data_IF_546876678683
#
_entry.id   IF_546876678683
#
_cell.length_a   1.000
_cell.length_b   1.000
_cell.length_c   1.000
_cell.angle_alpha   90.00
_cell.angle_beta   90.00
_cell.angle_gamma   90.00
#
_symmetry.space_group_name_H-M   'P 1'
#
loop_
_entity.id
_entity.type
_entity.pdbx_description
1 polymer ?
#
# COMPACT_ATOMS: atom_id res chain seq x y z
N UNK A 1 3.78 35.57 -39.37
CA UNK A 1 5.10 35.17 -38.74
C UNK A 1 4.43 35.01 -37.20
N UNK A 2 3.83 35.91 -36.53
CA UNK A 2 3.08 35.76 -35.16
C UNK A 2 3.25 34.95 -34.34
N UNK A 3 1.92 33.97 -35.72
CA UNK A 3 1.21 32.44 -34.97
C UNK A 3 2.42 31.77 -34.65
N UNK A 4 3.09 31.72 -35.89
CA UNK A 4 4.56 30.68 -35.82
C UNK A 4 4.95 30.71 -34.17
N UNK A 5 5.35 31.52 -33.77
CA UNK A 5 5.94 32.11 -33.40
C UNK A 5 5.04 31.83 -31.62
N UNK A 6 4.22 31.62 -31.83
CA UNK A 6 3.17 31.25 -30.21
C UNK A 6 3.15 29.88 -30.25
N UNK A 7 2.96 29.31 -31.53
CA UNK A 7 2.81 27.75 -31.43
C UNK A 7 4.02 26.88 -31.23
N UNK A 8 5.44 27.76 -31.18
CA UNK A 8 6.47 27.61 -31.01
C UNK A 8 6.81 27.79 -29.50
N UNK A 9 6.20 28.68 -28.97
CA UNK A 9 6.32 28.69 -27.73
C UNK A 9 5.74 27.88 -26.98
N UNK A 10 4.22 27.95 -27.25
CA UNK A 10 3.58 26.99 -26.67
C UNK A 10 3.61 25.14 -26.62
N UNK A 11 4.48 24.98 -27.55
CA UNK A 11 5.52 23.24 -27.63
C UNK A 11 6.27 23.30 -27.11
N UNK A 12 7.40 24.80 -27.13
CA UNK A 12 8.46 24.77 -25.94
C UNK A 12 8.03 24.67 -24.22
N UNK A 13 6.95 25.69 -24.12
CA UNK A 13 6.32 25.59 -23.23
C UNK A 13 6.12 24.10 -22.17
N UNK A 14 5.31 23.70 -23.21
CA UNK A 14 4.96 22.03 -23.14
C UNK A 14 5.61 21.11 -22.55
N UNK A 15 6.61 21.28 -23.87
CA UNK A 15 8.15 20.45 -23.65
C UNK A 15 8.75 20.32 -22.36
N UNK A 16 8.84 21.83 -21.64
CA UNK A 16 9.41 22.12 -20.95
C UNK A 16 8.63 22.21 -19.51
N UNK A 17 7.08 21.74 -19.69
CA UNK A 17 6.25 21.40 -18.45
C UNK A 17 6.05 19.60 -18.30
N UNK A 18 6.67 18.98 -19.50
CA UNK A 18 6.53 17.17 -19.76
C UNK A 18 8.15 17.18 -18.79
N UNK A 19 9.03 17.77 -19.28
CA UNK A 19 10.29 18.06 -18.78
C UNK A 19 10.68 18.25 -17.19
N UNK A 20 9.17 19.31 -16.39
CA UNK A 20 9.42 19.77 -14.80
C UNK A 20 8.72 18.95 -13.97
N UNK A 21 7.93 17.36 -15.13
CA UNK A 21 7.15 16.47 -14.11
C UNK A 21 8.00 15.38 -13.47
N UNK A 22 8.19 15.82 -12.35
CA UNK A 22 9.34 14.91 -11.54
C UNK A 22 11.02 14.65 -12.03
N UNK A 23 11.65 15.46 -10.79
CA UNK A 23 13.21 14.57 -10.68
C UNK A 23 13.13 13.33 -10.78
N UNK A 24 12.84 12.52 -10.99
CA UNK A 24 12.28 10.62 -10.61
C UNK A 24 13.99 11.16 -9.36
N UNK A 25 13.07 10.07 -8.36
CA UNK A 25 14.38 9.56 -7.45
C UNK A 25 15.61 8.84 -8.33
N UNK A 26 17.06 8.94 -7.54
CA UNK A 26 18.20 8.69 -8.24
C UNK A 26 17.71 7.05 -8.30
N UNK A 27 17.65 6.39 -9.22
CA UNK A 27 17.60 5.05 -9.60
C UNK A 27 18.48 3.91 -9.03
N UNK A 28 19.64 4.92 -8.94
CA UNK A 28 20.84 4.23 -8.11
C UNK A 28 20.11 4.27 -6.01
N UNK A 29 19.40 5.10 -5.75
CA UNK A 29 19.25 5.28 -4.74
C UNK A 29 17.75 4.12 -4.49
N UNK A 30 17.10 4.02 -5.48
CA UNK A 30 16.29 3.37 -5.41
C UNK A 30 16.01 1.95 -5.13
N UNK A 31 16.86 1.22 -6.38
CA UNK A 31 18.06 0.14 -5.96
C UNK A 31 19.15 0.09 -4.86
N UNK A 32 19.11 0.66 -3.98
CA UNK A 32 20.15 0.42 -2.72
C UNK A 32 18.37 0.24 -1.91
N UNK A 33 17.40 1.05 -2.10
CA UNK A 33 16.53 1.10 -0.91
C UNK A 33 15.86 -0.66 -1.03
N UNK A 34 16.20 -0.77 -2.39
CA UNK A 34 15.30 -2.08 -2.89
C UNK A 34 16.37 -3.19 -1.95
N UNK A 35 17.28 -3.38 -2.15
CA UNK A 35 18.08 -4.51 -1.16
C UNK A 35 18.54 -4.11 -0.02
N UNK A 36 18.08 -3.25 0.44
CA UNK A 36 18.35 -2.85 2.04
C UNK A 36 17.08 -3.93 2.71
N UNK A 37 17.51 -3.58 4.21
CA UNK A 37 16.52 -4.12 5.45
C UNK A 37 16.43 -2.74 5.92
N UNK A 38 15.04 -2.47 5.85
CA UNK A 38 14.19 -1.27 6.19
C UNK A 38 13.22 -1.39 7.37
N UNK A 39 13.60 -1.35 8.54
CA UNK A 39 12.13 -2.04 9.18
C UNK A 39 11.76 -0.91 10.08
N UNK A 40 12.28 0.58 10.38
CA UNK A 40 11.66 2.01 11.07
C UNK A 40 12.24 3.37 10.14
N UNK A 41 12.03 4.32 10.48
CA UNK A 41 12.12 5.29 10.22
C UNK A 41 14.26 5.84 10.47
N UNK A 42 14.33 5.29 11.03
CA UNK A 42 15.33 5.80 12.00
C UNK A 42 16.64 4.47 10.94
N UNK A 43 16.27 3.44 10.67
CA UNK A 43 16.92 2.65 9.48
C UNK A 43 17.09 3.77 8.24
N UNK A 44 15.96 4.12 7.42
CA UNK A 44 15.90 4.97 6.61
C UNK A 44 17.26 5.74 6.65
N UNK A 45 16.79 6.74 7.92
CA UNK A 45 17.50 7.68 7.78
C UNK A 45 18.91 7.88 7.72
N UNK A 46 19.07 6.63 8.62
CA UNK A 46 20.82 6.11 8.56
C UNK A 46 21.06 5.47 6.95
N UNK A 47 20.22 5.17 6.39
CA UNK A 47 20.49 4.23 5.19
C UNK A 47 20.66 5.61 4.07
N UNK A 48 20.42 7.12 4.24
CA UNK A 48 20.01 8.10 3.57
C UNK A 48 21.36 9.33 4.50
N UNK A 49 22.35 8.62 5.08
CA UNK A 49 22.87 9.27 5.51
C UNK A 49 22.58 10.72 6.33
N UNK A 50 21.49 10.71 6.26
CA UNK A 50 20.57 12.10 7.23
C UNK A 50 21.31 12.12 8.78
N UNK A 51 21.72 13.18 9.01
CA UNK A 51 21.79 13.07 10.45
C UNK A 51 20.88 13.92 10.65
N UNK A 52 20.27 13.73 12.02
CA UNK A 52 19.16 14.29 13.03
C UNK A 52 19.15 15.63 13.31
N UNK A 53 19.93 16.63 12.83
CA UNK A 53 19.71 17.76 13.22
C UNK A 53 18.50 18.41 12.69
N UNK A 54 17.34 19.04 14.00
CA UNK A 54 16.16 19.72 14.01
C UNK A 54 15.16 18.84 13.02
N UNK A 55 14.44 17.67 13.85
CA UNK A 55 12.83 18.00 13.82
C UNK A 55 12.59 19.50 14.45
N UNK A 56 12.32 20.10 13.51
CA UNK A 56 11.52 21.04 14.06
C UNK A 56 10.27 20.85 13.55
N UNK A 57 9.45 20.29 14.89
CA UNK A 57 7.88 20.77 15.26
C UNK A 57 7.63 22.39 15.08
N UNK A 58 7.26 22.26 13.68
CA UNK A 58 6.68 23.83 13.12
C UNK A 58 5.66 23.66 14.34
N UNK A 59 6.41 24.80 15.72
CA UNK A 59 5.43 25.73 16.01
C UNK A 59 4.97 27.31 15.31
N UNK A 60 4.20 27.25 15.72
CA UNK A 60 3.53 28.57 14.75
C UNK A 60 3.56 29.50 15.94
N UNK A 61 5.12 29.96 15.61
CA UNK A 61 4.97 31.43 16.50
C UNK A 61 5.06 32.77 15.89
N UNK A 62 3.73 33.34 15.77
CA UNK A 62 3.27 34.15 15.27
C UNK A 62 4.17 35.61 15.70
N UNK A 63 4.93 35.89 14.90
CA UNK A 63 5.62 37.43 15.31
C UNK A 63 4.70 38.14 15.00
N UNK A 64 3.96 38.98 16.05
CA UNK A 64 3.36 40.19 15.83
C UNK A 64 4.18 41.30 16.75
N UNK A 65 4.64 42.53 15.52
CA UNK A 65 4.98 43.35 16.09
C UNK A 65 4.12 44.39 16.73
N UNK A 66 4.71 44.92 18.12
CA UNK A 66 4.94 46.51 18.05
C UNK A 66 4.74 46.75 19.96
N UNK A 67 6.33 47.10 19.71
CA UNK A 67 6.54 48.75 20.63
C UNK A 67 5.92 47.70 22.53
N UNK A 68 7.08 48.77 23.14
CA UNK A 68 7.04 48.76 24.38
C UNK A 68 7.61 50.81 24.81
N UNK A 69 7.05 51.08 25.80
CA UNK A 69 7.16 51.86 26.43
C UNK A 69 6.45 52.15 27.28
N UNK A 70 6.94 52.49 28.58
CA UNK A 70 7.00 52.79 30.06
C UNK A 70 5.85 52.74 30.68
N UNK A 71 5.49 52.22 32.09
CA UNK A 71 5.43 52.61 33.23
C UNK A 71 4.11 52.25 33.78
N UNK A 72 4.22 51.94 34.81
CA UNK A 72 3.63 52.13 36.28
C UNK A 72 2.23 51.40 36.63
N UNK A 73 1.90 50.53 37.76
CA UNK A 73 1.41 50.44 38.91
C UNK A 73 0.32 48.93 38.74
N UNK A 74 0.06 48.53 39.83
CA UNK A 74 -1.19 47.37 39.73
C UNK A 74 -2.13 47.61 40.51
N UNK A 75 -3.03 47.02 39.67
CA UNK A 75 -4.95 46.60 40.13
C UNK A 75 -5.33 45.35 39.63
N UNK A 76 -6.28 45.12 40.64
CA UNK A 76 -6.87 43.50 40.73
C UNK A 76 -7.96 42.91 39.45
N UNK A 77 -7.73 41.95 39.67
CA UNK A 77 -9.03 40.78 38.76
C UNK A 77 -8.74 40.33 37.34
N UNK A 78 -8.56 39.17 37.27
CA UNK A 78 -9.60 38.30 36.51
C UNK A 78 -8.67 37.42 35.91
N UNK A 79 -9.64 35.96 35.96
CA UNK A 79 -9.58 34.66 35.55
C UNK A 79 -7.96 33.53 35.42
N UNK A 80 -8.62 32.52 35.79
CA UNK A 80 -8.85 30.96 35.79
C UNK A 80 -7.84 30.69 34.96
N UNK A 81 -6.45 30.23 35.32
CA UNK A 81 -5.40 29.81 35.11
C UNK A 81 -6.03 28.45 34.51
N UNK A 82 -6.72 28.34 33.16
CA UNK A 82 -6.39 27.14 32.66
C UNK A 82 -5.37 26.49 32.10
N UNK A 83 -4.38 26.59 32.48
CA UNK A 83 -3.21 25.63 32.50
C UNK A 83 -3.39 24.57 31.46
N UNK A 84 -3.71 24.80 30.09
CA UNK A 84 -3.96 23.85 29.07
C UNK A 84 -2.30 23.24 29.34
N UNK A 85 -2.64 21.86 29.70
CA UNK A 85 -1.84 20.72 29.69
C UNK A 85 -1.95 20.18 28.38
N UNK A 86 -0.88 21.06 27.21
CA UNK A 86 -1.05 20.36 26.10
C UNK A 86 -0.53 18.46 26.71
N UNK A 87 -1.98 17.80 26.04
CA UNK A 87 -1.90 16.25 26.11
C UNK A 87 -0.80 16.28 24.82
N UNK A 88 0.28 15.55 25.20
CA UNK A 88 1.24 15.46 24.03
C UNK A 88 0.51 13.54 24.00
N UNK A 89 0.39 13.77 22.73
CA UNK A 89 -0.56 12.54 21.57
C UNK A 89 0.64 11.86 21.43
N UNK A 90 1.01 10.87 22.04
CA UNK A 90 2.04 9.88 21.33
C UNK A 90 1.54 9.32 20.33
N UNK A 91 1.97 9.33 19.57
CA UNK A 91 1.95 8.96 18.16
C UNK A 91 2.94 8.09 17.66
N UNK A 92 2.47 6.76 17.55
CA UNK A 92 2.92 5.57 17.40
C UNK A 92 3.52 5.50 16.13
N UNK A 93 5.19 4.91 15.43
CA UNK A 93 5.01 4.79 14.11
C UNK A 93 4.71 3.40 13.67
N UNK A 94 4.77 3.54 12.34
CA UNK A 94 4.03 2.81 11.29
C UNK A 94 4.64 1.71 11.06
N UNK A 95 4.16 0.66 11.58
CA UNK A 95 5.54 -0.90 11.41
C UNK A 95 4.69 -1.30 10.09
N UNK A 96 5.78 -1.36 9.00
CA UNK A 96 6.03 -2.22 8.21
C UNK A 96 5.20 -3.28 7.92
N UNK A 97 3.77 -3.81 6.64
CA UNK A 97 3.42 -4.88 6.30
C UNK A 97 4.76 -5.75 5.59
N UNK A 98 5.37 -6.35 6.19
CA UNK A 98 6.63 -7.12 5.43
C UNK A 98 6.25 -8.29 4.70
N UNK A 99 6.95 -8.34 3.35
CA UNK A 99 6.36 -9.17 2.17
C UNK A 99 6.99 -11.35 3.07
N UNK A 100 5.78 -11.34 3.26
CA UNK A 100 5.57 -12.67 3.64
C UNK A 100 4.49 -13.54 3.56
N UNK A 101 4.49 -14.86 3.68
CA UNK A 101 3.28 -15.80 3.69
C UNK A 101 2.34 -15.27 4.85
N UNK A 102 0.84 -15.24 4.50
CA UNK A 102 -0.05 -15.26 5.22
C UNK A 102 -1.37 -15.84 5.19
N UNK A 103 -2.06 -16.32 5.98
CA UNK A 103 -3.30 -16.99 5.35
C UNK A 103 -4.08 -15.46 5.18
N UNK A 104 -4.99 -16.56 3.66
CA UNK A 104 -5.69 -15.29 3.07
C UNK A 104 -7.24 -16.29 2.89
N UNK A 105 -8.28 -15.65 3.02
CA UNK A 105 -9.47 -16.27 2.95
C UNK A 105 -9.34 -16.22 0.80
N UNK A 106 -9.89 -17.88 0.30
CA UNK A 106 -9.80 -17.89 -0.95
C UNK A 106 -11.60 -18.29 -1.40
N UNK A 107 -12.25 -17.47 -2.31
CA UNK A 107 -13.45 -17.87 -2.29
C UNK A 107 -13.93 -18.68 -3.61
N UNK A 108 -14.24 -19.79 -3.39
CA UNK A 108 -14.50 -21.01 -4.22
C UNK A 108 -14.86 -20.73 -5.96
N UNK A 109 -14.37 -20.55 -6.88
CA UNK A 109 -15.19 -19.79 -7.59
C UNK A 109 -16.26 -20.98 -8.82
N UNK A 110 -17.49 -20.10 -8.91
CA UNK A 110 -18.60 -21.25 -9.21
C UNK A 110 -18.14 -22.24 -10.62
N UNK A 111 -17.29 -21.70 -11.38
CA UNK A 111 -16.51 -21.78 -12.52
C UNK A 111 -15.61 -23.48 -12.11
N UNK A 112 -15.26 -23.45 -11.16
CA UNK A 112 -14.14 -24.11 -11.01
C UNK A 112 -15.28 -25.55 -10.34
N UNK A 113 -16.39 -25.29 -10.10
CA UNK A 113 -16.96 -26.26 -9.48
C UNK A 113 -18.15 -27.14 -10.12
N UNK A 114 -18.70 -26.30 -11.00
CA UNK A 114 -19.65 -26.57 -12.45
C UNK A 114 -19.45 -25.29 -13.27
N UNK A 115 -19.01 -25.15 -14.79
CA UNK A 115 -18.99 -24.38 -15.37
C UNK A 115 -19.98 -24.36 -16.37
N UNK A 116 -21.36 -25.58 -15.76
CA UNK A 116 -22.18 -25.47 -17.01
C UNK A 116 -23.83 -25.20 -16.05
N UNK A 117 -23.88 -24.67 -15.07
CA UNK A 117 -24.82 -24.45 -13.90
C UNK A 117 -24.38 -23.07 -13.06
N UNK A 118 -25.32 -22.61 -13.10
CA UNK A 118 -25.81 -21.47 -11.43
C UNK A 118 -26.54 -21.48 -10.75
N UNK A 119 -27.56 -23.02 -10.74
CA UNK A 119 -28.50 -23.42 -10.19
C UNK A 119 -27.92 -24.49 -9.10
N UNK A 120 -27.09 -24.33 -8.02
CA UNK A 120 -26.35 -24.91 -7.14
C UNK A 120 -25.54 -24.19 -5.75
N UNK A 121 -24.89 -24.69 -4.63
CA UNK A 121 -24.91 -24.29 -3.47
C UNK A 121 -23.64 -24.85 -3.43
N UNK A 122 -22.50 -24.25 -3.09
CA UNK A 122 -20.69 -24.80 -2.42
C UNK A 122 -20.89 -24.81 -1.40
N UNK A 123 -21.00 -25.73 -0.66
CA UNK A 123 -20.34 -26.02 0.87
C UNK A 123 -18.33 -26.26 0.77
N UNK A 124 -17.49 -25.91 2.09
CA UNK A 124 -17.80 -24.69 2.18
C UNK A 124 -17.78 -23.63 1.34
N UNK A 125 -17.92 -22.30 0.91
CA UNK A 125 -18.27 -20.95 0.36
C UNK A 125 -16.29 -20.80 0.16
N UNK A 126 -16.06 -20.76 1.07
CA UNK A 126 -14.58 -20.34 0.66
C UNK A 126 -13.51 -21.07 1.63
N UNK A 127 -12.20 -21.32 1.35
CA UNK A 127 -11.11 -21.90 2.05
C UNK A 127 -10.00 -20.75 2.06
N UNK A 128 -9.21 -21.18 3.50
CA UNK A 128 -7.93 -20.82 3.79
C UNK A 128 -7.06 -21.24 2.89
N UNK A 129 -6.14 -20.23 2.37
CA UNK A 129 -4.83 -21.06 2.21
C UNK A 129 -3.44 -19.84 1.99
N UNK A 130 -2.75 -19.85 1.58
CA UNK A 130 -1.28 -19.43 1.86
C UNK A 130 -0.72 -18.41 0.71
N UNK A 131 -0.90 -17.19 1.23
CA UNK A 131 -0.27 -16.39 -0.04
C UNK A 131 0.79 -15.19 0.48
N UNK A 132 1.42 -15.12 -0.25
CA UNK A 132 2.26 -13.79 -0.49
C UNK A 132 1.61 -12.38 -0.63
N UNK A 133 1.83 -11.33 0.95
CA UNK A 133 0.99 -10.63 1.32
C UNK A 133 2.18 -9.29 1.99
N UNK A 134 1.89 -8.19 1.54
CA UNK A 134 2.78 -7.10 2.16
C UNK A 134 3.49 -5.97 1.29
N UNK A 135 4.54 -5.51 1.57
CA UNK A 135 5.32 -4.61 1.31
C UNK A 135 7.01 -4.58 0.78
N UNK A 136 7.62 -4.26 -0.39
CA UNK A 136 8.90 -4.23 -0.59
C UNK A 136 9.17 -2.78 -0.11
N UNK A 137 10.21 -2.40 -0.13
CA UNK A 137 10.91 -1.06 0.37
C UNK A 137 10.58 -0.30 -0.55
N UNK A 138 10.60 -0.30 -1.93
CA UNK A 138 10.25 0.82 -2.74
C UNK A 138 8.92 -0.21 -3.96
N UNK A 139 8.23 1.22 -4.54
CA UNK A 139 7.50 1.01 -5.16
C UNK A 139 7.75 0.18 -7.07
N UNK A 140 8.86 -0.01 -7.18
CA UNK A 140 9.62 -0.71 -8.16
C UNK A 140 9.68 -2.30 -8.00
N UNK A 141 9.73 -2.69 -6.69
CA UNK A 141 8.86 -4.09 -6.15
C UNK A 141 7.73 -4.48 -6.28
N UNK A 142 7.98 -5.50 -6.17
CA UNK A 142 6.25 -6.63 -6.12
C UNK A 142 6.91 -7.83 -4.96
N UNK A 143 6.01 -8.04 -3.97
CA UNK A 143 5.94 -8.98 -3.27
C UNK A 143 5.41 -10.51 -3.76
N UNK A 144 6.11 -11.31 -4.11
CA UNK A 144 5.74 -12.45 -5.40
C UNK A 144 6.28 -13.87 -4.86
N UNK A 145 5.59 -15.13 -5.07
CA UNK A 145 5.82 -16.46 -4.50
C UNK A 145 7.57 -16.86 -5.36
N UNK A 146 8.10 -16.91 -4.29
CA UNK A 146 9.53 -17.74 -4.46
C UNK A 146 8.93 -19.47 -4.95
N UNK A 147 8.12 -20.04 -4.28
CA UNK A 147 7.72 -21.04 -4.09
C UNK A 147 6.53 -21.63 -3.96
N UNK A 148 5.50 -22.42 -4.68
CA UNK A 148 4.17 -22.46 -4.77
C UNK A 148 4.16 -24.39 -4.40
N UNK A 149 2.96 -24.43 -3.66
CA UNK A 149 2.23 -25.75 -3.42
C UNK A 149 0.56 -25.61 -3.65
N UNK A 150 0.86 -26.81 -4.82
CA UNK A 150 -0.85 -26.87 -5.36
C UNK A 150 -1.64 -28.39 -4.20
N UNK A 151 -2.26 -28.04 -3.78
CA UNK A 151 -3.47 -29.32 -2.97
C UNK A 151 -4.53 -29.19 -3.69
N UNK A 152 -5.09 -30.63 -3.87
CA UNK A 152 -6.63 -30.60 -4.35
C UNK A 152 -7.85 -30.99 -2.85
N UNK A 153 -8.30 -30.38 -3.04
CA UNK A 153 -9.49 -30.23 -1.46
C UNK A 153 -10.82 -30.59 -2.70
N UNK A 154 -11.86 -30.96 -1.57
CA UNK A 154 -13.01 -31.85 -1.52
C UNK A 154 -13.81 -30.70 -1.22
N UNK A 155 -15.13 -30.01 -2.15
CA UNK A 155 -16.30 -29.41 -1.80
C UNK A 155 -17.37 -29.90 -2.17
N UNK A 156 -18.19 -29.57 -1.26
CA UNK A 156 -20.07 -30.00 -1.68
C UNK A 156 -20.23 -29.70 -2.76
N UNK A 157 -20.79 -30.07 -4.05
CA UNK A 157 -21.74 -29.30 -4.70
C UNK A 157 -23.12 -29.92 -4.45
N UNK A 158 -24.28 -28.74 -3.74
CA UNK A 158 -25.65 -29.40 -3.81
C UNK A 158 -26.40 -28.48 -4.78
N UNK A 159 -27.33 -29.61 -5.15
CA UNK A 159 -28.49 -29.26 -6.72
C UNK A 159 -30.18 -29.23 -6.01
N UNK A 160 -30.82 -29.08 -6.38
CA UNK A 160 -31.85 -29.21 -6.70
C UNK A 160 -32.66 -29.90 -7.51
N UNK A 161 -32.84 -31.01 -7.63
CA UNK A 161 -33.23 -31.82 -8.78
C UNK A 161 -34.54 -32.67 -8.71
N UNK A 162 -35.43 -32.13 -9.23
CA UNK A 162 -37.06 -33.12 -9.29
C UNK A 162 -37.49 -32.86 -7.50
N UNK A 163 -37.55 -31.59 -7.24
CA UNK A 163 -37.70 -31.28 -5.76
C UNK A 163 -37.03 -31.50 -5.05
N UNK A 164 -35.96 -32.40 -5.21
CA UNK A 164 -34.88 -32.73 -3.61
C UNK A 164 -33.65 -32.94 -3.92
N UNK A 165 -32.79 -32.10 -2.75
CA UNK A 165 -31.61 -31.52 -2.86
C UNK A 165 -30.84 -32.67 -3.46
N UNK A 166 -29.58 -32.74 -4.04
CA UNK A 166 -28.92 -33.98 -4.38
C UNK A 166 -27.43 -33.29 -3.74
N UNK A 167 -26.29 -33.56 -3.38
CA UNK A 167 -25.42 -33.83 -2.76
C UNK A 167 -24.16 -34.47 -3.35
N UNK A 168 -23.13 -33.53 -4.49
CA UNK A 168 -22.16 -34.71 -4.93
C UNK A 168 -20.60 -33.64 -4.65
N UNK A 169 -19.80 -34.63 -4.20
CA UNK A 169 -18.15 -34.40 -3.61
C UNK A 169 -18.09 -33.58 -4.78
N UNK A 170 -16.91 -32.42 -4.96
CA UNK A 170 -16.27 -32.22 -6.74
C UNK A 170 -14.98 -31.62 -5.77
N UNK A 171 -13.99 -32.37 -6.73
CA UNK A 171 -12.43 -31.97 -6.45
C UNK A 171 -11.98 -30.26 -6.84
N UNK A 172 -11.59 -29.48 -6.37
CA UNK A 172 -10.95 -28.16 -6.33
C UNK A 172 -9.46 -27.74 -6.53
N UNK A 173 -8.78 -27.37 -6.77
CA UNK A 173 -7.32 -27.43 -7.13
C UNK A 173 -6.96 -26.11 -6.37
N UNK A 174 -6.41 -25.74 -5.24
CA UNK A 174 -6.18 -24.33 -4.53
C UNK A 174 -4.38 -24.02 -4.41
N UNK A 175 -3.89 -23.09 -4.61
CA UNK A 175 -2.73 -23.09 -4.97
C UNK A 175 -2.31 -21.91 -3.58
N UNK A 176 -1.29 -22.87 -3.04
CA UNK A 176 -0.21 -22.30 -1.59
C UNK A 176 1.15 -22.02 -1.48
N UNK A 177 0.80 -20.48 -1.34
CA UNK A 177 2.47 -19.91 -1.22
C UNK A 177 3.28 -20.51 -0.21
N UNK A 178 4.48 -20.91 -0.56
CA UNK A 178 5.72 -21.45 0.40
C UNK A 178 6.55 -20.34 1.24
N UNK A 179 6.85 -19.66 -0.02
CA UNK A 179 7.72 -18.32 0.34
C UNK A 179 7.47 -17.30 -0.79
N UNK A 180 7.88 -16.09 0.15
CA UNK A 180 7.83 -15.13 -0.56
C UNK A 180 9.33 -14.17 -1.19
N UNK A 181 9.64 -13.77 -2.05
CA UNK A 181 10.46 -12.84 -2.61
C UNK A 181 10.10 -11.71 -2.89
N UNK A 182 11.12 -10.42 -2.76
CA UNK A 182 10.81 -9.31 -3.55
C UNK A 182 11.22 -8.96 -4.59
N UNK A 183 10.54 -9.52 -5.91
CA UNK A 183 11.20 -8.52 -6.96
C UNK A 183 10.99 -7.16 -7.93
N UNK A 184 11.78 -6.88 -8.97
CA UNK A 184 11.52 -6.04 -9.74
C UNK A 184 10.73 -6.00 -10.57
N UNK A 185 10.21 -5.12 -10.61
CA UNK A 185 8.60 -5.15 -11.70
C UNK A 185 8.89 -5.32 -12.90
N UNK A 186 10.45 -5.05 -13.85
CA UNK A 186 10.73 -5.50 -14.85
C UNK A 186 11.32 -6.72 -15.18
N UNK A 187 11.11 -7.80 -14.09
CA UNK A 187 11.95 -8.85 -14.08
C UNK A 187 10.20 -9.97 -14.34
N UNK A 188 9.00 -9.27 -14.23
CA UNK A 188 7.90 -10.37 -14.21
C UNK A 188 7.28 -10.03 -15.90
N UNK A 189 8.01 -11.36 -16.37
CA UNK A 189 7.45 -12.26 -17.13
C UNK A 189 5.71 -11.98 -17.00
N UNK A 190 5.03 -11.67 -17.89
CA UNK A 190 3.47 -11.28 -17.87
C UNK A 190 3.07 -13.43 -17.71
N UNK A 191 3.23 -14.26 -16.37
CA UNK A 191 2.97 -15.05 -16.53
C UNK A 191 1.68 -15.23 -16.03
N UNK A 192 1.28 -15.47 -16.91
CA UNK A 192 -0.39 -15.81 -16.94
C UNK A 192 -1.40 -15.47 -15.16
N UNK A 193 -1.56 -14.86 -14.90
CA UNK A 193 -2.49 -13.85 -13.81
C UNK A 193 -3.74 -13.65 -14.45
N UNK A 194 -4.03 -13.92 -15.94
CA UNK A 194 -5.39 -13.53 -16.47
C UNK A 194 -6.00 -15.10 -16.47
N UNK A 195 -6.21 -15.81 -15.62
CA UNK A 195 -7.76 -16.48 -15.36
C UNK A 195 -8.74 -16.37 -14.11
N UNK A 196 -9.78 -15.52 -14.54
CA UNK A 196 -11.10 -15.18 -13.87
C UNK A 196 -11.41 -13.09 -13.54
N UNK A 197 -11.17 -12.73 -14.17
CA UNK A 197 -11.43 -11.68 -14.60
C UNK A 197 -12.13 -11.35 -15.57
N UNK A 198 -13.64 -12.00 -15.36
CA UNK A 198 -14.81 -11.58 -16.48
C UNK A 198 -15.31 -10.89 -15.97
N UNK A 199 -15.60 -9.44 -16.79
CA UNK A 199 -16.62 -8.27 -16.88
C UNK A 199 -18.07 -9.04 -17.34
#
# INVERSE_FOLDING_TARGET
MRAAVYHLLLCCLCLLRIAAEESPLPRELLERLSHSEIRSISDLQRLLEIDSVENEVIDETKHSYHKDLSDSLPDLKRAGTHTRHRRSTVVEEASCAVCKVRTTIFEIPRSQVDPTSANFIIWPPCVEVKRCTGCCNTSNMRCQAARKHHRTVKVAKVEYVRRRPKLREVQVKLEDHLECTCTNKHHISPSSDTDNGIR
#
